data_IF_383972128831
#
_entry.id   IF_383972128831
#
_cell.length_a   1.000
_cell.length_b   1.000
_cell.length_c   1.000
_cell.angle_alpha   90.00
_cell.angle_beta   90.00
_cell.angle_gamma   90.00
#
_symmetry.space_group_name_H-M   'P 1'
#
loop_
_entity.id
_entity.type
_entity.pdbx_description
1 polymer ?
#
# COMPACT_ATOMS: atom_id res chain seq x y z
N UNK A 1 8.07 -23.67 35.89
CA UNK A 1 7.26 -22.54 35.93
C UNK A 1 7.84 -21.38 34.49
N UNK A 2 7.12 -21.20 33.99
CA UNK A 2 7.32 -20.31 32.66
C UNK A 2 6.32 -19.21 32.92
N UNK A 3 6.72 -18.16 33.44
CA UNK A 3 5.58 -17.35 33.35
C UNK A 3 5.29 -16.54 32.05
N UNK A 4 4.15 -16.15 31.78
CA UNK A 4 3.81 -15.62 30.96
C UNK A 4 3.48 -14.16 31.11
N UNK A 5 4.53 -13.30 30.95
CA UNK A 5 4.16 -11.91 30.29
C UNK A 5 3.55 -11.83 29.87
N UNK A 6 2.53 -11.41 29.94
CA UNK A 6 1.23 -10.47 29.44
C UNK A 6 1.76 -9.64 29.33
N UNK A 7 2.43 -8.40 28.30
CA UNK A 7 2.80 -7.41 27.75
C UNK A 7 1.36 -6.81 28.12
N UNK A 8 1.09 -5.70 28.84
CA UNK A 8 -0.20 -5.16 28.86
C UNK A 8 0.13 -3.75 28.31
N UNK A 9 -0.42 -3.71 27.20
CA UNK A 9 -0.60 -2.41 26.37
C UNK A 9 -1.10 -1.61 26.71
N UNK A 10 -0.76 0.02 27.20
CA UNK A 10 -0.72 0.74 27.46
C UNK A 10 -2.08 1.73 27.29
N UNK A 11 -3.28 1.75 27.73
CA UNK A 11 -4.37 2.27 27.78
C UNK A 11 -4.08 3.66 27.27
N UNK A 12 -4.91 4.01 26.09
CA UNK A 12 -4.72 5.55 24.62
C UNK A 12 -5.20 6.45 25.90
N UNK A 13 -4.76 7.41 25.56
CA UNK A 13 -5.29 8.98 26.39
C UNK A 13 -5.75 9.79 25.20
N UNK A 14 -6.12 9.08 24.17
CA UNK A 14 -6.76 10.07 23.20
C UNK A 14 -8.53 9.91 22.94
N UNK A 15 -9.14 11.13 23.38
CA UNK A 15 -10.49 10.76 23.16
C UNK A 15 -11.43 10.01 22.47
N UNK A 16 -10.99 10.38 21.19
CA UNK A 16 -11.39 9.91 19.86
C UNK A 16 -11.38 8.09 19.78
N UNK A 17 -10.23 7.84 20.11
CA UNK A 17 -9.14 6.15 20.49
C UNK A 17 -10.49 5.38 21.46
N UNK A 18 -10.58 6.09 22.49
CA UNK A 18 -11.04 5.49 23.81
C UNK A 18 -12.27 5.02 23.64
N UNK A 19 -12.95 5.23 22.49
CA UNK A 19 -14.52 5.05 22.48
C UNK A 19 -14.43 3.63 21.34
N UNK A 20 -13.01 3.29 20.67
CA UNK A 20 -12.55 2.38 19.39
C UNK A 20 -13.21 0.85 19.90
N UNK A 21 -13.03 0.67 21.14
CA UNK A 21 -13.31 -0.56 21.52
C UNK A 21 -12.30 -1.38 21.46
N UNK A 22 -11.27 -1.24 20.96
CA UNK A 22 -9.90 -2.43 20.17
C UNK A 22 -9.63 -3.11 20.88
N UNK A 23 -9.62 -4.47 20.52
CA UNK A 23 -9.39 -5.45 21.16
C UNK A 23 -8.19 -6.43 20.02
N UNK A 24 -7.00 -6.49 20.42
CA UNK A 24 -5.79 -7.50 19.60
C UNK A 24 -5.64 -8.69 20.48
N UNK A 25 -5.55 -9.74 19.77
CA UNK A 25 -5.12 -10.67 20.00
C UNK A 25 -3.96 -11.75 19.26
N UNK A 26 -3.13 -12.51 19.61
CA UNK A 26 -1.65 -13.40 18.70
C UNK A 26 -2.58 -13.83 17.84
N UNK A 27 -1.67 -13.79 16.31
CA UNK A 27 -2.07 -14.53 15.28
C UNK A 27 -1.07 -15.65 14.95
N UNK A 28 -1.78 -16.30 15.55
CA UNK A 28 -0.77 -17.92 15.47
C UNK A 28 -1.03 -18.66 14.14
N UNK A 29 -1.35 -17.76 12.85
CA UNK A 29 -0.99 -18.39 11.63
C UNK A 29 -0.09 -17.92 10.90
N UNK A 30 0.75 -17.13 11.42
CA UNK A 30 2.01 -16.79 11.08
C UNK A 30 3.68 -17.26 11.52
N UNK A 31 4.02 -17.42 11.33
CA UNK A 31 5.76 -18.40 11.12
C UNK A 31 6.42 -16.89 12.20
N UNK A 32 5.79 -15.22 12.50
CA UNK A 32 6.40 -14.43 12.82
C UNK A 32 5.66 -14.30 14.03
N UNK A 33 6.45 -14.67 15.85
CA UNK A 33 5.59 -14.36 16.93
C UNK A 33 4.83 -13.26 17.48
N UNK A 34 5.35 -11.88 16.64
CA UNK A 34 4.92 -10.72 17.10
C UNK A 34 3.46 -10.28 15.76
N UNK A 35 3.08 -11.18 15.43
CA UNK A 35 1.69 -11.30 14.44
C UNK A 35 0.16 -11.25 15.45
N UNK A 36 -0.22 -10.20 15.16
CA UNK A 36 -1.52 -9.86 15.77
C UNK A 36 -2.88 -9.44 14.90
N UNK A 37 -3.79 -9.95 15.21
CA UNK A 37 -5.51 -9.41 14.71
C UNK A 37 -5.54 -8.63 15.75
N UNK A 38 -6.55 -7.38 15.39
CA UNK A 38 -6.85 -6.23 15.93
C UNK A 38 -8.28 -5.64 15.30
N UNK A 39 -9.28 -5.94 16.12
CA UNK A 39 -10.58 -5.58 15.63
C UNK A 39 -11.41 -4.55 16.24
N UNK A 40 -11.91 -3.42 15.68
CA UNK A 40 -12.67 -2.54 16.47
C UNK A 40 -13.42 -2.03 15.36
N UNK A 41 -14.80 -1.21 16.43
CA UNK A 41 -15.55 -0.72 15.37
C UNK A 41 -15.38 0.70 14.68
N UNK A 42 -15.58 0.49 13.40
CA UNK A 42 -14.99 1.95 12.46
C UNK A 42 -16.84 2.22 12.01
N UNK A 43 -17.03 3.99 12.05
CA UNK A 43 -18.51 4.13 11.64
C UNK A 43 -20.04 3.05 11.75
N UNK A 44 -19.56 2.24 12.97
CA UNK A 44 -21.04 1.10 13.01
C UNK A 44 -20.31 0.29 12.32
N UNK A 45 -19.41 0.59 11.82
CA UNK A 45 -18.43 -1.10 10.93
C UNK A 45 -17.67 -1.85 11.22
N UNK A 46 -18.07 -3.42 12.09
CA UNK A 46 -17.02 -4.13 12.62
C UNK A 46 -15.69 -4.27 11.63
N UNK A 47 -14.49 -3.87 11.82
CA UNK A 47 -13.67 -3.97 10.90
C UNK A 47 -12.21 -4.48 11.95
N UNK A 48 -11.29 -4.98 11.13
CA UNK A 48 -9.55 -5.60 11.64
C UNK A 48 -8.75 -5.26 10.31
N UNK A 49 -7.64 -5.76 11.35
CA UNK A 49 -6.46 -5.47 10.33
C UNK A 49 -5.31 -6.41 11.45
N UNK A 50 -4.54 -7.16 10.39
CA UNK A 50 -3.32 -7.66 10.85
C UNK A 50 -2.32 -6.86 11.10
N UNK A 51 -1.58 -7.02 12.17
CA UNK A 51 -0.12 -6.02 12.08
C UNK A 51 0.89 -7.06 12.71
N UNK A 52 2.11 -6.69 12.35
CA UNK A 52 2.81 -7.66 12.39
C UNK A 52 4.49 -6.67 12.61
N UNK A 53 4.72 -6.72 13.79
CA UNK A 53 6.13 -5.85 14.56
C UNK A 53 6.77 -6.41 13.79
N UNK A 54 8.07 -5.09 13.59
CA UNK A 54 9.20 -5.47 13.35
C UNK A 54 10.18 -6.19 14.23
N UNK A 55 11.53 -6.52 13.64
CA UNK A 55 12.17 -7.49 14.47
C UNK A 55 12.42 -6.65 16.06
N UNK A 56 12.39 -7.48 16.77
CA UNK A 56 12.12 -7.13 18.95
C UNK A 56 13.60 -6.30 19.45
N UNK A 57 14.75 -6.66 18.37
CA UNK A 57 16.13 -5.24 18.64
C UNK A 57 15.69 -4.40 17.71
N UNK A 58 15.28 -4.69 16.82
CA UNK A 58 15.17 -2.94 16.06
C UNK A 58 15.67 -1.60 16.62
N UNK A 59 16.24 -0.58 16.44
CA UNK A 59 16.14 0.24 17.61
C UNK A 59 15.65 2.02 16.87
N UNK A 60 14.97 2.48 17.41
CA UNK A 60 14.49 4.08 17.34
C UNK A 60 13.18 3.89 16.85
N UNK A 61 12.52 4.68 16.00
CA UNK A 61 11.25 4.45 15.99
C UNK A 61 10.69 3.69 14.45
N UNK A 62 9.70 3.25 14.39
CA UNK A 62 9.26 2.31 13.19
C UNK A 62 8.84 2.71 12.27
N UNK A 63 8.58 2.73 10.79
CA UNK A 63 7.84 3.53 10.11
C UNK A 63 6.53 2.48 9.91
N UNK A 64 5.59 2.41 9.00
CA UNK A 64 4.04 1.37 8.99
C UNK A 64 4.44 1.52 7.26
N UNK A 65 3.95 0.23 6.93
CA UNK A 65 3.51 0.10 5.71
C UNK A 65 2.27 -1.02 5.69
N UNK A 66 1.35 0.25 4.91
CA UNK A 66 -0.09 -0.89 4.54
C UNK A 66 0.55 -1.92 3.44
N UNK A 67 -0.32 -2.18 3.34
CA UNK A 67 -0.09 -3.72 2.14
C UNK A 67 -1.57 -4.10 2.12
N UNK A 68 -2.30 -3.66 1.16
CA UNK A 68 -3.85 -3.62 0.49
C UNK A 68 -4.11 -4.48 -0.43
N UNK A 69 -5.32 -5.64 0.05
CA UNK A 69 -5.47 -6.26 -0.78
C UNK A 69 -6.24 -5.96 -1.89
N UNK A 70 -6.58 -7.12 -3.13
CA UNK A 70 -7.92 -6.82 -4.30
C UNK A 70 -9.19 -6.71 -4.14
N UNK A 71 -9.97 -6.49 -4.73
CA UNK A 71 -11.13 -6.16 -5.11
C UNK A 71 -11.63 -8.03 -5.04
N UNK A 72 -12.57 -8.45 -3.80
CA UNK A 72 -12.96 -9.45 -3.77
C UNK A 72 -11.73 -10.95 -3.13
N UNK A 73 -10.59 -10.09 -2.50
CA UNK A 73 -9.86 -10.86 -1.90
C UNK A 73 -10.20 -10.58 -0.33
N UNK A 74 -8.78 -10.66 0.57
CA UNK A 74 -8.85 -10.60 1.80
C UNK A 74 -7.24 -10.52 2.33
N UNK A 75 -7.12 -9.52 3.56
CA UNK A 75 -5.96 -9.03 4.32
C UNK A 75 -4.78 -10.15 4.63
N UNK A 76 -5.71 -11.47 4.65
CA UNK A 76 -4.57 -12.93 4.99
C UNK A 76 -4.33 -13.37 3.42
N UNK A 77 -5.16 -13.12 2.42
CA UNK A 77 -3.93 -13.77 1.43
C UNK A 77 -3.33 -12.88 0.65
N UNK A 78 -3.39 -11.66 1.06
CA UNK A 78 -2.68 -10.48 0.84
C UNK A 78 -1.40 -10.73 1.27
N UNK A 79 -1.22 -11.13 2.78
CA UNK A 79 -0.07 -11.04 4.17
C UNK A 79 0.90 -12.37 2.98
N UNK A 80 -0.30 -13.61 2.65
CA UNK A 80 0.80 -14.43 2.43
C UNK A 80 1.50 -14.52 0.47
N UNK A 81 0.32 -13.91 0.04
CA UNK A 81 0.50 -13.55 -1.73
C UNK A 81 1.56 -12.32 -2.14
N UNK A 82 1.20 -11.25 -1.49
CA UNK A 82 1.87 -10.15 -1.29
C UNK A 82 3.01 -10.20 -0.41
N UNK A 83 3.77 -10.77 -0.18
CA UNK A 83 4.57 -11.17 1.30
C UNK A 83 5.65 -9.80 1.73
N UNK A 84 5.91 -9.18 2.84
CA UNK A 84 6.75 -8.37 3.18
C UNK A 84 7.11 -9.04 4.65
N UNK A 85 6.88 -9.95 4.95
CA UNK A 85 7.28 -10.51 6.84
C UNK A 85 8.37 -10.73 6.66
N UNK A 86 9.30 -11.22 6.22
CA UNK A 86 10.44 -11.40 5.98
C UNK A 86 11.57 -9.85 6.08
N UNK A 87 11.15 -9.44 5.09
CA UNK A 87 11.24 -7.92 5.51
C UNK A 87 10.93 -7.21 6.66
N UNK A 88 9.98 -6.70 6.88
CA UNK A 88 9.21 -6.33 8.10
C UNK A 88 10.33 -7.16 9.50
N UNK A 89 10.31 -8.33 9.65
CA UNK A 89 11.21 -9.14 10.48
C UNK A 89 12.86 -9.06 10.85
N UNK A 90 13.27 -8.85 9.43
CA UNK A 90 14.66 -7.98 9.53
C UNK A 90 15.06 -7.03 10.04
N UNK A 91 15.98 -7.04 11.13
CA UNK A 91 15.95 -6.02 11.96
C UNK A 91 16.96 -4.54 11.56
N UNK A 92 17.19 -4.08 10.85
CA UNK A 92 17.75 -3.06 10.01
C UNK A 92 16.80 -2.25 8.85
N UNK A 93 15.46 -3.04 8.72
CA UNK A 93 14.21 -2.22 8.36
C UNK A 93 13.47 -1.61 9.15
N UNK A 94 13.06 -2.14 10.31
CA UNK A 94 12.51 -1.51 11.45
C UNK A 94 11.18 -0.79 10.88
N UNK A 95 10.35 -1.82 10.15
CA UNK A 95 9.05 -1.53 9.93
C UNK A 95 7.36 -2.16 10.49
N UNK A 96 6.42 -1.78 11.28
CA UNK A 96 5.48 -2.54 11.19
C UNK A 96 4.52 -2.62 9.89
N UNK A 97 4.37 -4.25 9.77
CA UNK A 97 3.83 -4.48 8.91
C UNK A 97 2.13 -4.40 8.82
N UNK A 98 0.82 -3.77 8.30
CA UNK A 98 0.02 -4.00 8.07
C UNK A 98 -0.86 -4.60 7.41
N UNK A 99 -2.14 -4.97 7.29
CA UNK A 99 -3.23 -5.63 6.37
C UNK A 99 -4.25 -5.22 6.62
N UNK A 100 -5.06 -4.21 6.19
CA UNK A 100 -6.35 -4.58 7.26
C UNK A 100 -7.14 -5.01 5.66
N UNK A 101 -8.41 -5.13 6.22
CA UNK A 101 -9.68 -5.86 6.06
C UNK A 101 -10.38 -5.14 5.19
N UNK A 102 -10.84 -4.90 4.07
CA UNK A 102 -11.60 -3.76 3.27
C UNK A 102 -12.82 -4.74 3.53
N UNK A 103 -14.31 -3.85 3.60
CA UNK A 103 -15.30 -3.92 3.88
C UNK A 103 -15.77 -4.64 2.89
N UNK A 104 -16.82 -5.36 3.37
CA UNK A 104 -18.01 -6.20 2.68
C UNK A 104 -18.75 -4.93 1.42
N UNK A 105 -18.91 -4.71 0.24
CA UNK A 105 -19.53 -3.91 -0.88
C UNK A 105 -21.29 -5.02 -1.02
N UNK A 106 -22.27 -5.03 -0.53
CA UNK A 106 -23.38 -5.16 -0.57
C UNK A 106 -24.12 -4.68 -2.04
N UNK A 107 -24.23 -4.63 -3.19
CA UNK A 107 -25.04 -4.26 -4.28
C UNK A 107 -26.23 -5.48 -4.81
N UNK A 108 -26.62 -4.67 -5.97
CA UNK A 108 -27.78 -6.07 -6.62
C UNK A 108 -27.10 -6.84 -7.01
N UNK A 109 -25.72 -6.66 -7.61
CA UNK A 109 -25.00 -7.70 -8.28
C UNK A 109 -23.66 -8.44 -7.44
N UNK A 110 -23.47 -7.92 -6.23
CA UNK A 110 -22.65 -8.01 -5.69
C UNK A 110 -22.72 -8.39 -4.26
N UNK A 111 -23.25 -9.40 -3.65
CA UNK A 111 -23.18 -9.77 -2.15
C UNK A 111 -22.08 -10.07 -1.25
N UNK A 112 -21.67 -9.16 -0.13
CA UNK A 112 -20.42 -9.50 1.26
C UNK A 112 -18.77 -9.58 0.11
N UNK A 113 -18.50 -8.76 -1.19
CA UNK A 113 -17.63 -8.75 -1.78
C UNK A 113 -16.82 -7.60 -0.91
N UNK A 114 -15.55 -8.17 -0.48
CA UNK A 114 -14.54 -7.04 0.26
C UNK A 114 -13.94 -6.22 -1.04
N UNK A 115 -13.98 -4.68 -0.57
CA UNK A 115 -13.29 -3.98 -1.65
C UNK A 115 -12.75 -3.11 -0.69
N UNK A 116 -12.24 -1.78 -1.35
CA UNK A 116 -11.24 -0.59 -1.20
C UNK A 116 -12.45 0.14 -1.60
N UNK A 117 -12.88 1.53 -1.53
CA UNK A 117 -13.82 2.40 -2.10
C UNK A 117 -12.60 3.50 -2.25
N UNK A 118 -12.19 3.31 -3.29
CA UNK A 118 -10.92 4.17 -3.87
C UNK A 118 -11.31 5.36 -5.08
N UNK A 119 -12.21 5.98 -4.64
CA UNK A 119 -12.80 7.18 -5.93
C UNK A 119 -13.49 6.83 -7.05
N UNK A 120 -14.26 5.65 -6.49
CA UNK A 120 -15.79 5.38 -7.75
C UNK A 120 -15.94 4.64 -8.61
N UNK A 121 -14.77 3.66 -8.49
CA UNK A 121 -14.97 2.50 -9.75
C UNK A 121 -15.85 1.57 -9.41
N UNK A 122 -15.48 1.47 -7.94
CA UNK A 122 -16.49 0.17 -6.85
C UNK A 122 -17.80 0.85 -6.50
N UNK A 123 -18.45 0.86 -7.52
CA UNK A 123 -20.34 1.53 -7.97
C UNK A 123 -20.52 1.22 -6.60
N UNK A 124 -21.25 2.29 -5.50
CA UNK A 124 -22.07 1.41 -4.29
C UNK A 124 -21.31 1.43 -3.32
N UNK A 125 -20.23 1.64 -3.13
CA UNK A 125 -19.55 1.91 -2.15
C UNK A 125 -20.04 3.07 -1.41
N UNK A 126 -20.14 2.99 -0.48
CA UNK A 126 -20.05 4.03 0.70
C UNK A 126 -19.44 4.48 2.49
N UNK A 127 -18.78 2.90 2.47
CA UNK A 127 -17.79 2.96 2.97
C UNK A 127 -16.77 4.12 3.04
N UNK A 128 -16.38 4.69 4.61
CA UNK A 128 -15.02 5.80 4.66
C UNK A 128 -13.30 5.08 5.21
N UNK A 129 -12.79 4.70 3.59
CA UNK A 129 -11.60 3.73 4.09
C UNK A 129 -10.65 4.28 4.19
N UNK A 130 -10.66 5.80 3.37
CA UNK A 130 -9.88 6.62 4.18
C UNK A 130 -9.60 7.20 5.81
N UNK A 131 -10.51 7.41 6.36
CA UNK A 131 -10.75 7.27 7.51
C UNK A 131 -10.15 6.12 8.68
N UNK A 132 -10.89 4.88 7.71
CA UNK A 132 -10.62 3.87 8.73
C UNK A 132 -8.86 3.46 8.43
N UNK A 133 -8.16 3.85 7.43
CA UNK A 133 -6.38 3.79 7.53
C UNK A 133 -6.47 5.08 8.02
N UNK A 134 -6.45 6.09 8.14
CA UNK A 134 -6.08 7.09 9.28
C UNK A 134 -6.91 6.50 10.83
N UNK A 135 -7.70 6.23 11.14
CA UNK A 135 -7.88 5.58 12.64
C UNK A 135 -6.80 4.18 13.37
N UNK A 136 -6.01 3.37 11.86
CA UNK A 136 -5.71 2.74 12.31
C UNK A 136 -4.07 3.15 12.57
N UNK A 137 -3.72 4.55 11.42
CA UNK A 137 -2.28 4.69 12.07
C UNK A 137 -2.34 5.62 13.23
N UNK A 138 -3.54 5.85 13.41
CA UNK A 138 -3.61 6.89 15.22
C UNK A 138 -3.69 5.40 16.04
N UNK A 139 -4.10 4.54 16.02
CA UNK A 139 -4.35 3.35 17.21
C UNK A 139 -2.74 2.93 17.51
N UNK A 140 -2.22 2.10 16.21
CA UNK A 140 -0.96 2.03 16.30
C UNK A 140 0.56 2.88 16.99
N UNK A 141 0.62 4.26 15.89
CA UNK A 141 1.03 5.59 16.64
C UNK A 141 0.97 5.81 18.10
N UNK A 142 -0.30 5.26 19.06
CA UNK A 142 -0.40 5.38 20.37
C UNK A 142 0.27 4.34 20.97
N UNK A 143 0.62 3.10 20.55
CA UNK A 143 0.40 2.11 21.25
C UNK A 143 2.45 1.61 20.96
N UNK A 144 2.92 2.34 19.65
CA UNK A 144 4.55 1.82 19.18
C UNK A 144 4.94 2.94 19.24
N UNK A 145 6.17 3.05 18.93
CA UNK A 145 7.22 4.13 18.51
C UNK A 145 7.10 4.47 17.65
N UNK A 146 6.43 5.49 16.55
CA UNK A 146 6.26 5.14 15.25
C UNK A 146 6.78 6.54 15.02
N UNK A 147 7.73 6.44 13.21
CA UNK A 147 8.27 7.90 12.91
C UNK A 147 6.61 8.10 11.90
N UNK A 148 5.84 9.61 12.16
CA UNK A 148 4.51 9.81 11.59
C UNK A 148 5.18 10.34 10.31
N UNK A 149 6.55 10.54 9.62
CA UNK A 149 6.53 11.36 9.09
C UNK A 149 6.91 9.90 7.88
N UNK A 150 7.20 8.54 8.15
CA UNK A 150 7.47 7.36 7.54
C UNK A 150 6.36 6.43 7.18
N UNK A 151 5.39 6.43 6.65
CA UNK A 151 3.91 6.00 6.45
C UNK A 151 4.20 5.48 5.53
N UNK A 152 3.58 4.25 4.60
CA UNK A 152 3.62 3.97 3.08
C UNK A 152 2.56 3.41 2.72
N UNK A 153 1.75 3.04 1.85
CA UNK A 153 0.85 2.64 1.25
C UNK A 153 1.17 1.40 0.05
N UNK A 154 0.98 0.25 -0.38
CA UNK A 154 1.09 -0.50 -0.96
C UNK A 154 0.17 -1.16 -1.45
N UNK A 155 -0.20 -2.14 -2.46
CA UNK A 155 -1.52 -2.81 -2.29
C UNK A 155 -1.71 -3.26 -3.92
N UNK A 156 -2.21 -4.33 -3.85
CA UNK A 156 -2.42 -4.88 -5.70
C UNK A 156 -3.86 -4.64 -6.04
N UNK A 157 -3.66 -4.25 -7.81
CA UNK A 157 -5.35 -4.07 -7.89
C UNK A 157 -6.32 -3.35 -6.97
N UNK A 158 -7.42 -3.64 -6.90
CA UNK A 158 -8.10 -2.47 -5.61
C UNK A 158 -7.43 -2.04 -4.81
N UNK A 159 -6.43 -2.67 -4.44
CA UNK A 159 -5.41 -2.32 -2.75
C UNK A 159 -4.41 -1.22 -3.81
N UNK A 160 -4.27 -1.51 -4.83
CA UNK A 160 -3.39 -0.02 -5.16
C UNK A 160 -3.93 0.65 -6.15
N UNK A 161 -5.04 1.04 -6.34
CA UNK A 161 -5.95 1.81 -6.19
C UNK A 161 -6.20 2.66 -5.32
N UNK A 162 -6.51 2.15 -3.99
CA UNK A 162 -6.84 2.66 -2.88
C UNK A 162 -5.38 3.29 -2.10
N UNK A 163 -4.14 3.15 -2.43
CA UNK A 163 -3.22 3.53 -2.24
C UNK A 163 -2.57 4.67 -2.73
N UNK A 164 -3.05 4.86 -4.18
CA UNK A 164 -3.35 6.24 -4.50
C UNK A 164 -4.28 7.11 -4.11
N UNK A 165 -5.63 6.71 -3.70
CA UNK A 165 -6.35 7.29 -3.05
C UNK A 165 -5.95 8.05 -1.64
N UNK A 166 -5.36 7.31 -1.26
CA UNK A 166 -4.24 7.85 0.30
C UNK A 166 -3.37 8.82 -0.26
N UNK A 167 -2.95 8.56 -0.88
CA UNK A 167 -2.10 9.58 -1.12
C UNK A 167 -2.72 10.97 -1.67
N UNK A 168 -3.83 10.93 -2.21
CA UNK A 168 -4.56 11.70 -2.57
C UNK A 168 -5.43 12.43 -1.41
N UNK A 169 -5.82 11.70 -0.52
CA UNK A 169 -6.91 12.36 0.19
C UNK A 169 -6.30 12.02 1.89
N UNK A 170 -5.24 11.76 2.25
CA UNK A 170 -4.42 11.45 3.31
C UNK A 170 -3.14 11.75 3.42
N UNK A 171 -2.72 12.78 2.55
CA UNK A 171 -1.31 13.16 1.77
C UNK A 171 -0.66 13.20 3.04
N UNK A 172 -0.92 14.34 4.04
CA UNK A 172 -0.05 14.87 5.29
C UNK A 172 0.43 13.79 5.81
N UNK A 173 0.10 12.32 5.91
CA UNK A 173 0.63 10.91 6.40
C UNK A 173 1.42 10.40 5.67
N UNK A 174 0.73 10.45 4.15
CA UNK A 174 1.24 9.04 3.48
C UNK A 174 2.78 9.63 2.51
N UNK A 175 4.34 9.41 2.89
CA UNK A 175 5.29 9.77 2.58
C UNK A 175 5.36 9.08 1.01
N UNK A 176 5.01 7.56 0.56
CA UNK A 176 5.45 7.52 -0.48
C UNK A 176 4.39 6.26 -0.94
N UNK A 177 3.92 5.39 -1.96
CA UNK A 177 3.06 4.26 -2.24
C UNK A 177 4.03 4.05 -3.79
N UNK A 178 3.56 2.20 -3.16
CA UNK A 178 3.86 1.53 -4.62
C UNK A 178 2.17 1.39 -5.00
N UNK A 179 1.62 1.00 -6.22
CA UNK A 179 0.80 0.27 -6.69
C UNK A 179 1.08 -0.85 -7.79
N UNK A 180 0.39 -2.14 -7.50
CA UNK A 180 0.76 -3.51 -8.08
C UNK A 180 -0.38 -3.48 -8.90
N UNK A 181 -0.63 -3.71 -10.46
CA UNK A 181 -1.73 -4.01 -11.07
C UNK A 181 -2.64 -2.92 -10.64
N UNK A 182 -2.90 -1.80 -10.14
CA UNK A 182 -3.35 -0.91 -9.90
C UNK A 182 -3.52 0.02 -10.88
N UNK A 183 -4.08 1.45 -10.33
CA UNK A 183 -4.31 2.43 -11.50
C UNK A 183 -5.17 3.59 -10.26
N UNK A 184 -5.07 4.25 -10.69
CA UNK A 184 -6.03 5.47 -10.38
C UNK A 184 -7.85 5.54 -11.29
N UNK A 185 -8.71 5.62 -10.24
CA UNK A 185 -10.15 5.94 -10.90
C UNK A 185 -10.22 7.32 -11.26
N UNK A 186 -11.13 7.74 -12.26
CA UNK A 186 -11.56 8.81 -12.46
C UNK A 186 -12.06 9.87 -11.24
N UNK A 187 -12.34 9.07 -10.43
CA UNK A 187 -12.97 10.11 -9.09
C UNK A 187 -11.63 10.71 -8.47
N UNK A 188 -10.88 9.67 -7.94
CA UNK A 188 -9.61 10.13 -7.72
C UNK A 188 -8.39 10.73 -8.58
N UNK A 189 -8.35 10.92 -9.48
CA UNK A 189 -7.78 11.46 -10.74
C UNK A 189 -8.05 12.67 -10.74
N UNK A 190 -9.03 13.35 -10.60
CA UNK A 190 -9.97 14.12 -10.66
C UNK A 190 -10.21 15.41 -9.75
N UNK A 191 -10.01 14.47 -8.29
CA UNK A 191 -9.84 15.63 -7.33
C UNK A 191 -9.05 15.03 -6.47
N UNK A 192 -7.53 14.24 -6.94
CA UNK A 192 -6.51 14.59 -6.50
C UNK A 192 -5.44 15.78 -5.68
N UNK A 193 -5.32 15.82 -4.21
CA UNK A 193 -4.81 17.41 -3.59
C UNK A 193 -4.03 16.51 -2.93
N UNK A 194 -2.61 15.97 -3.54
CA UNK A 194 -1.87 15.93 -1.89
C UNK A 194 -1.23 16.62 -1.27
N UNK A 195 -0.72 17.13 -0.40
CA UNK A 195 0.12 17.18 0.31
C UNK A 195 1.34 18.25 0.28
N UNK A 196 2.24 16.96 -0.31
CA UNK A 196 3.55 17.21 -0.76
C UNK A 196 4.17 16.45 -2.02
N UNK A 197 5.17 16.37 -2.64
CA UNK A 197 5.67 16.08 -3.63
C UNK A 197 5.78 14.40 -2.91
N UNK A 198 5.61 13.46 -4.08
CA UNK A 198 4.93 12.08 -2.88
C UNK A 198 5.90 11.07 -3.98
N UNK A 199 6.61 10.17 -3.40
CA UNK A 199 7.37 9.00 -4.24
C UNK A 199 6.54 8.03 -4.34
N UNK A 200 6.44 7.99 -5.67
CA UNK A 200 5.54 6.82 -6.72
C UNK A 200 5.95 6.15 -7.23
N UNK A 201 5.82 4.69 -6.98
CA UNK A 201 5.87 3.22 -7.63
C UNK A 201 5.34 2.74 -8.22
N UNK A 202 4.88 2.98 -9.61
CA UNK A 202 4.27 1.19 -9.95
C UNK A 202 4.73 0.40 -10.99
N UNK A 203 3.80 -1.41 -10.65
CA UNK A 203 4.37 -2.30 -11.38
C UNK A 203 3.23 -2.74 -12.16
N UNK A 204 3.43 -3.09 -13.10
CA UNK A 204 1.95 -3.24 -14.06
C UNK A 204 2.47 -4.36 -15.05
N UNK A 205 1.46 -5.03 -15.35
CA UNK A 205 1.86 -6.33 -16.86
C UNK A 205 1.23 -5.65 -18.02
N UNK A 206 2.04 -5.78 -18.89
CA UNK A 206 1.77 -5.30 -20.27
C UNK A 206 0.48 -5.45 -21.11
N UNK A 207 0.08 -6.83 -20.33
CA UNK A 207 -1.13 -7.87 -21.20
C UNK A 207 -1.91 -7.84 -19.55
N UNK A 208 -2.07 -6.71 -18.84
CA UNK A 208 -3.14 -7.17 -17.78
C UNK A 208 -4.61 -6.98 -18.67
N UNK A 209 -5.58 -8.06 -18.25
CA UNK A 209 -6.89 -8.16 -18.82
C UNK A 209 -7.64 -7.59 -17.25
N UNK A 210 -7.53 -7.88 -16.54
CA UNK A 210 -8.34 -7.23 -15.76
C UNK A 210 -8.09 -5.48 -15.09
N UNK A 211 -7.12 -4.78 -15.02
CA UNK A 211 -6.79 -3.99 -15.63
C UNK A 211 -5.60 -3.44 -16.12
N UNK A 212 -6.86 -2.94 -17.45
CA UNK A 212 -5.56 -2.84 -18.86
C UNK A 212 -4.60 -1.49 -18.64
N UNK A 213 -3.31 -1.81 -18.80
CA UNK A 213 -2.44 -0.64 -19.33
C UNK A 213 -2.77 0.61 -19.76
N UNK A 214 -3.99 0.12 -20.78
CA UNK A 214 -3.81 1.18 -21.37
C UNK A 214 -5.69 2.04 -20.56
N UNK A 215 -5.76 1.13 -19.88
CA UNK A 215 -7.10 2.04 -19.09
C UNK A 215 -8.09 1.39 -19.37
N UNK A 216 -9.26 1.57 -18.61
CA UNK A 216 -10.69 1.17 -19.04
C UNK A 216 -11.61 2.24 -18.83
N UNK A 217 -12.05 3.01 -19.85
CA UNK A 217 -13.09 3.88 -19.69
C UNK A 217 -14.87 3.65 -19.26
N UNK A 218 -14.88 2.51 -19.53
CA UNK A 218 -16.43 2.49 -19.23
C UNK A 218 -16.20 1.60 -17.86
N UNK A 219 -15.05 1.08 -16.98
CA UNK A 219 -14.91 0.79 -15.64
C UNK A 219 -14.16 2.24 -15.07
N UNK A 220 -14.49 3.15 -15.29
CA UNK A 220 -13.38 5.10 -15.48
C UNK A 220 -11.94 4.32 -14.11
N UNK A 221 -11.03 3.50 -15.39
CA UNK A 221 -9.47 3.51 -14.59
C UNK A 221 -9.09 3.97 -15.74
N UNK A 222 -7.67 5.22 -15.17
CA UNK A 222 -7.36 5.54 -16.03
C UNK A 222 -5.88 4.94 -16.62
N UNK A 223 -5.46 4.93 -17.58
CA UNK A 223 -3.83 4.31 -18.12
C UNK A 223 -3.15 4.47 -17.27
N UNK A 224 -1.93 3.44 -17.18
CA UNK A 224 -1.00 3.74 -16.77
C UNK A 224 0.17 4.78 -16.99
N UNK A 225 0.12 5.06 -18.11
CA UNK A 225 0.85 6.55 -18.66
C UNK A 225 0.37 7.56 -18.17
N UNK A 226 -1.04 7.97 -18.03
CA UNK A 226 -1.91 8.81 -17.60
C UNK A 226 -1.33 9.11 -15.82
N UNK A 227 -1.51 8.15 -15.49
CA UNK A 227 -1.20 8.15 -13.78
C UNK A 227 0.36 7.96 -13.74
N UNK A 228 1.42 7.97 -14.89
CA UNK A 228 2.43 8.50 -14.36
C UNK A 228 2.72 9.92 -14.27
N UNK A 229 2.05 10.10 -15.65
CA UNK A 229 2.41 11.54 -16.45
C UNK A 229 1.91 12.61 -14.95
N UNK A 230 0.80 12.47 -14.21
CA UNK A 230 0.08 13.08 -13.27
C UNK A 230 0.87 13.37 -11.89
N UNK A 231 1.50 11.88 -11.89
CA UNK A 231 2.61 12.12 -10.44
C UNK A 231 4.24 12.91 -10.87
N UNK A 232 4.38 12.93 -12.13
CA UNK A 232 6.15 12.92 -12.07
C UNK A 232 5.37 14.80 -12.83
N UNK A 233 4.31 15.06 -13.74
CA UNK A 233 4.46 16.29 -13.09
C UNK A 233 3.66 17.00 -12.21
N UNK A 234 3.11 16.67 -11.10
CA UNK A 234 2.38 17.33 -9.50
C UNK A 234 4.13 16.84 -9.00
N UNK A 235 4.76 16.31 -8.94
CA UNK A 235 6.15 16.48 -8.26
C UNK A 235 7.19 17.43 -9.08
N UNK A 236 7.02 17.93 -10.73
CA UNK A 236 7.82 19.00 -11.15
C UNK A 236 9.70 18.09 -11.36
N UNK A 237 9.29 16.47 -11.94
CA UNK A 237 10.00 16.08 -12.58
C UNK A 237 10.45 16.28 -13.93
N UNK A 238 12.01 15.87 -13.95
CA UNK A 238 12.24 15.76 -15.33
C UNK A 238 11.48 14.97 -16.33
N UNK A 239 10.82 15.92 -17.61
CA UNK A 239 9.96 15.67 -18.57
C UNK A 239 10.55 14.57 -19.37
N UNK A 240 11.74 14.01 -19.28
CA UNK A 240 12.52 12.69 -19.63
C UNK A 240 13.19 12.06 -18.94
N UNK A 241 12.49 10.59 -18.84
CA UNK A 241 12.59 9.69 -17.91
C UNK A 241 13.87 9.10 -18.46
N UNK A 242 14.84 8.31 -17.64
CA UNK A 242 15.48 7.53 -17.61
C UNK A 242 14.62 5.82 -17.92
N UNK A 243 15.27 5.59 -18.83
CA UNK A 243 14.82 4.20 -19.03
C UNK A 243 15.89 3.07 -19.32
N UNK A 244 15.68 2.02 -18.75
CA UNK A 244 16.18 0.81 -18.32
C UNK A 244 15.51 -0.55 -19.65
N UNK A 245 16.05 -1.21 -20.41
CA UNK A 245 15.17 -2.83 -20.69
C UNK A 245 15.93 -3.73 -20.33
N UNK A 246 15.59 -4.47 -19.30
CA UNK A 246 16.20 -6.40 -19.49
C UNK A 246 15.40 -6.94 -20.31
N UNK A 247 16.12 -7.48 -21.25
CA UNK A 247 15.38 -8.22 -22.30
C UNK A 247 15.66 -9.61 -22.14
N UNK A 248 15.29 -10.45 -21.54
CA UNK A 248 15.16 -11.83 -21.02
C UNK A 248 15.47 -12.96 -21.80
N UNK A 249 14.95 -12.87 -23.02
CA UNK A 249 15.36 -13.71 -24.05
C UNK A 249 16.32 -13.09 -25.63
N UNK A 250 16.11 -12.19 -25.55
CA UNK A 250 17.27 -11.74 -26.33
C UNK A 250 16.23 -11.07 -27.81
N UNK A 251 14.59 -10.96 -27.76
CA UNK A 251 13.66 -11.48 -28.41
C UNK A 251 12.40 -9.56 -27.99
N UNK A 252 13.51 -8.80 -27.48
CA UNK A 252 12.28 -7.84 -27.09
C UNK A 252 11.43 -7.72 -26.39
N UNK A 253 11.45 -8.27 -25.76
CA UNK A 253 10.29 -9.03 -24.42
C UNK A 253 11.09 -9.02 -23.11
N UNK A 254 10.50 -8.32 -21.97
CA UNK A 254 11.40 -7.96 -20.79
C UNK A 254 11.00 -7.13 -19.77
N UNK A 255 11.10 -6.01 -18.94
CA UNK A 255 11.12 -5.60 -18.23
C UNK A 255 11.29 -4.30 -18.26
N UNK A 256 10.33 -3.30 -18.71
CA UNK A 256 10.77 -2.00 -18.98
C UNK A 256 10.75 -1.28 -16.93
N UNK A 257 11.92 -0.32 -16.99
CA UNK A 257 12.23 0.42 -15.80
C UNK A 257 11.98 1.89 -16.56
N UNK A 258 11.16 2.88 -15.90
CA UNK A 258 11.59 4.21 -16.22
C UNK A 258 11.20 5.02 -14.84
N UNK A 259 12.30 5.96 -14.51
CA UNK A 259 12.72 6.65 -13.47
C UNK A 259 12.55 8.01 -13.80
N UNK A 260 11.45 9.12 -13.47
CA UNK A 260 11.67 10.34 -13.37
C UNK A 260 12.07 10.68 -12.28
N UNK A 261 12.84 11.81 -12.63
CA UNK A 261 14.01 12.15 -11.41
C UNK A 261 14.28 13.66 -11.56
N UNK A 262 15.14 14.27 -10.49
CA UNK A 262 14.69 15.90 -10.27
C UNK A 262 13.49 16.47 -9.71
N UNK A 263 13.18 15.23 -9.55
CA UNK A 263 11.45 16.23 -8.74
C UNK A 263 11.75 16.94 -7.66
N UNK A 264 10.81 17.76 -7.40
CA UNK A 264 10.73 18.58 -5.91
C UNK A 264 11.27 17.67 -4.94
N UNK A 265 12.16 17.78 -3.95
CA UNK A 265 12.70 17.38 -2.35
C UNK A 265 13.37 15.68 -3.12
N UNK A 266 13.74 15.71 -4.26
CA UNK A 266 14.44 14.29 -4.99
C UNK A 266 13.79 13.41 -4.79
N UNK A 267 11.96 13.56 -4.44
CA UNK A 267 11.49 12.31 -4.85
C UNK A 267 11.45 11.56 -6.43
N UNK A 268 10.98 10.66 -6.66
CA UNK A 268 11.07 9.80 -8.07
C UNK A 268 9.69 9.28 -7.89
N UNK A 269 9.21 9.51 -9.43
CA UNK A 269 8.07 8.03 -10.24
C UNK A 269 8.71 7.51 -10.83
N UNK A 270 8.63 6.27 -10.39
CA UNK A 270 9.05 5.36 -11.08
C UNK A 270 7.56 3.96 -11.59
N UNK A 271 8.08 3.37 -12.74
CA UNK A 271 7.24 2.70 -13.66
C UNK A 271 8.03 1.28 -14.00
N UNK A 272 7.70 0.23 -13.36
CA UNK A 272 7.98 -1.10 -14.18
C UNK A 272 6.98 -1.49 -15.03
N UNK A 273 7.47 -1.82 -16.14
CA UNK A 273 5.82 -2.40 -16.93
C UNK A 273 6.90 -3.77 -17.48
N UNK A 274 6.36 -4.77 -16.85
CA UNK A 274 6.18 -6.13 -17.50
C UNK A 274 5.59 -6.80 -18.63
N UNK A 275 6.32 -6.88 -19.44
CA UNK A 275 5.71 -7.34 -20.86
C UNK A 275 4.88 -8.27 -21.03
N UNK A 276 5.14 -9.41 -20.42
CA UNK A 276 4.56 -10.79 -20.52
C UNK A 276 3.85 -10.97 -19.20
N UNK A 277 3.30 -10.50 -18.56
CA UNK A 277 2.58 -9.86 -17.66
C UNK A 277 1.46 -9.74 -17.35
N UNK A 278 0.34 -10.65 -16.77
CA UNK A 278 -0.89 -10.23 -16.67
C UNK A 278 -1.11 -9.71 -15.60
N UNK A 279 -2.30 -10.04 -14.47
CA UNK A 279 -2.58 -9.35 -13.45
C UNK A 279 -2.24 -9.97 -12.30
N UNK A 280 -1.03 -9.96 -12.04
CA UNK A 280 -0.72 -10.65 -11.14
C UNK A 280 0.93 -9.97 -9.63
N UNK A 281 0.60 -9.96 -8.60
CA UNK A 281 2.26 -9.80 -7.97
C UNK A 281 3.52 -10.51 -8.76
N UNK A 282 4.30 -9.76 -9.23
CA UNK A 282 5.82 -10.46 -9.81
C UNK A 282 5.88 -10.66 -8.69
N UNK A 283 7.06 -11.99 -9.24
CA UNK A 283 8.10 -12.90 -8.41
C UNK A 283 9.73 -13.17 -8.84
N UNK A 284 10.43 -12.79 -8.67
CA UNK A 284 11.62 -12.78 -9.08
C UNK A 284 11.90 -14.08 -9.88
N UNK A 285 11.49 -15.46 -10.30
CA UNK A 285 11.51 -16.31 -10.39
C UNK A 285 10.72 -16.64 -11.44
N UNK A 286 9.56 -15.84 -11.70
CA UNK A 286 8.19 -15.65 -13.17
C UNK A 286 8.66 -14.37 -14.30
N UNK A 287 8.94 -13.44 -13.36
CA UNK A 287 8.94 -12.30 -14.13
C UNK A 287 10.32 -10.81 -14.12
N UNK A 288 11.26 -11.59 -13.39
CA UNK A 288 12.50 -11.02 -13.68
C UNK A 288 12.62 -9.85 -12.16
N UNK A 289 11.54 -9.95 -11.58
CA UNK A 289 11.30 -8.26 -10.46
C UNK A 289 10.38 -9.75 -9.55
N UNK A 290 11.08 -9.19 -7.97
CA UNK A 290 10.28 -9.27 -6.87
C UNK A 290 9.65 -8.03 -6.43
N UNK A 291 8.26 -8.09 -6.84
CA UNK A 291 7.46 -6.65 -5.87
C UNK A 291 8.08 -6.51 -4.84
N UNK A 292 7.94 -6.95 -3.61
CA UNK A 292 8.26 -6.73 -2.62
C UNK A 292 9.37 -6.39 -1.94
N UNK A 293 10.45 -6.75 -2.41
CA UNK A 293 11.57 -6.29 -2.05
C UNK A 293 11.76 -4.97 -2.87
N UNK A 294 11.30 -4.70 -4.47
CA UNK A 294 12.01 -3.69 -5.28
C UNK A 294 10.64 -2.40 -4.54
N UNK A 295 9.84 -2.70 -4.22
CA UNK A 295 8.54 -1.82 -3.28
C UNK A 295 9.23 -1.22 -2.03
N UNK A 296 10.10 -2.28 -1.17
CA UNK A 296 10.40 -2.03 0.19
C UNK A 296 11.88 -1.07 -0.30
N UNK A 297 12.88 -1.29 -0.88
CA UNK A 297 13.81 -0.55 -1.56
C UNK A 297 13.78 0.78 -1.81
N UNK A 298 12.35 0.94 -2.68
CA UNK A 298 11.96 2.04 -2.91
C UNK A 298 11.13 3.04 -1.99
N UNK A 299 10.51 2.91 -1.00
CA UNK A 299 9.44 3.51 -0.49
C UNK A 299 10.13 3.81 0.69
N UNK A 300 11.48 2.69 1.41
CA UNK A 300 11.99 3.18 2.71
C UNK A 300 12.95 4.21 2.38
N UNK A 301 13.53 4.70 1.30
CA UNK A 301 14.31 5.69 0.72
C UNK A 301 13.71 7.83 1.51
N UNK A 302 12.02 7.59 1.54
CA UNK A 302 11.57 8.12 1.69
C UNK A 302 10.41 8.66 2.93
N UNK A 303 10.68 10.17 3.34
CA UNK A 303 9.52 10.96 4.26
C UNK A 303 8.95 11.38 3.57
N UNK A 304 7.99 12.05 4.30
CA UNK A 304 7.00 13.29 4.17
C UNK A 304 7.48 14.52 3.26
N UNK A 305 9.28 14.56 3.63
CA UNK A 305 9.70 15.91 3.42
C UNK A 305 10.60 15.22 1.84
N UNK A 306 10.00 14.34 1.79
CA UNK A 306 11.14 13.69 0.52
C UNK A 306 12.26 12.93 0.52
N UNK A 307 13.29 12.53 -0.02
CA UNK A 307 14.31 11.82 -0.18
C UNK A 307 14.56 11.73 1.40
N UNK A 308 15.17 10.82 2.05
CA UNK A 308 15.80 10.60 2.64
C UNK A 308 17.62 10.42 2.61
N UNK A 309 18.46 11.01 3.52
CA UNK A 309 19.73 11.31 2.79
C UNK A 309 20.35 10.24 3.52
#
# INVERSE_FOLDING_TARGET
GGGSSSEVVPESNNPNIQDSGEQCQSFNGSTYDRTYICEFKHKGLDRYYYIQLGHPEADGQSSILFNLHGYGSNALAQMQYADFRDLAYTKDNNFILIHPQGAPLNTVLATSVSHWNSGGWTIGSTVDDVDFIDTIIELVSEKYNINQNRIYSTGMSNGGFMSYHLACNLGSKIAAVASVTGSMSYGTYDNCNPSHPTAILQIHGAIDGVVPYQGNSALRMKSIDDVIDYWSTYNSCDTDPLISITDYFDIGVGLEHRTYSKCINNVQVELYKVDIMGHAWPQNQTFGISASDTIWEFINTYDINGRIN
#
